data_IF_058415726495
#
_entry.id   IF_058415726495
#
_cell.length_a   1.000
_cell.length_b   1.000
_cell.length_c   1.000
_cell.angle_alpha   90.00
_cell.angle_beta   90.00
_cell.angle_gamma   90.00
#
_symmetry.space_group_name_H-M   'P 1'
#
loop_
_entity.id
_entity.type
_entity.pdbx_description
1 polymer ?
#
# COMPACT_ATOMS: atom_id res chain seq x y z
N UNK A 1 -23.00 4.54 -4.61
CA UNK A 1 -22.99 3.57 -3.90
C UNK A 1 -21.78 2.52 -3.81
N UNK A 2 -21.32 1.87 -4.80
CA UNK A 2 -20.27 1.19 -6.09
C UNK A 2 -18.71 1.79 -6.27
N UNK A 3 -19.05 3.20 -6.33
CA UNK A 3 -17.43 3.48 -6.48
C UNK A 3 -16.96 4.37 -5.44
N UNK A 4 -18.12 4.25 -4.02
CA UNK A 4 -17.05 4.44 -2.81
C UNK A 4 -16.38 2.77 -2.42
N UNK A 5 -17.33 1.90 -2.67
CA UNK A 5 -16.65 0.45 -2.24
C UNK A 5 -15.63 0.39 -2.76
N UNK A 6 -15.33 0.64 -4.39
CA UNK A 6 -14.10 0.63 -5.13
C UNK A 6 -13.47 1.42 -4.60
N UNK A 7 -13.08 2.66 -4.28
CA UNK A 7 -12.45 3.47 -3.69
C UNK A 7 -11.75 3.06 -2.50
N UNK A 8 -12.63 2.57 -1.30
CA UNK A 8 -12.24 2.18 -0.11
C UNK A 8 -11.63 0.85 -0.31
N UNK A 9 -12.12 -0.30 -1.10
CA UNK A 9 -11.33 -1.42 -1.59
C UNK A 9 -9.96 -1.32 -2.25
N UNK A 10 -9.66 -0.36 -2.79
CA UNK A 10 -8.75 0.46 -3.46
C UNK A 10 -7.34 0.66 -2.55
N UNK A 11 -7.70 1.78 -1.69
CA UNK A 11 -7.13 1.87 -0.02
C UNK A 11 -6.93 0.45 0.36
N UNK A 12 -7.42 0.33 0.56
CA UNK A 12 -7.03 -1.41 1.63
C UNK A 12 -6.04 -2.60 0.76
N UNK A 13 -6.42 -2.56 -0.60
CA UNK A 13 -5.62 -3.40 -1.00
C UNK A 13 -4.53 -2.60 -0.85
N UNK A 14 -4.52 -1.41 -1.58
CA UNK A 14 -3.32 -0.61 -1.47
C UNK A 14 -2.19 -0.42 -0.72
N UNK A 15 -2.96 -0.71 0.16
CA UNK A 15 -2.23 -0.23 2.31
C UNK A 15 -1.55 -1.82 2.47
N UNK A 16 -2.07 -2.92 1.79
CA UNK A 16 -2.03 -4.41 2.44
C UNK A 16 -0.87 -4.52 1.90
N UNK A 17 -0.47 -4.38 0.15
CA UNK A 17 0.54 -4.64 -0.49
C UNK A 17 1.73 -3.62 -0.24
N UNK A 18 1.59 -2.70 0.11
CA UNK A 18 2.67 -1.85 0.49
C UNK A 18 3.27 -2.11 1.87
N UNK A 19 2.13 -2.69 2.97
CA UNK A 19 2.34 -3.17 4.28
C UNK A 19 3.37 -3.98 4.04
N UNK A 20 2.71 -5.18 3.27
CA UNK A 20 3.17 -6.41 3.14
C UNK A 20 4.68 -6.31 2.34
N UNK A 21 4.70 -5.99 1.69
CA UNK A 21 5.94 -5.64 0.49
C UNK A 21 6.80 -4.82 1.13
N UNK A 22 6.44 -3.77 2.04
CA UNK A 22 7.49 -3.35 2.83
C UNK A 22 8.19 -3.77 3.82
N UNK A 23 7.54 -4.34 4.14
CA UNK A 23 8.19 -5.96 5.48
C UNK A 23 9.02 -6.51 5.07
N UNK A 24 8.57 -6.99 3.32
CA UNK A 24 9.56 -7.98 2.52
C UNK A 24 10.37 -7.67 1.96
N UNK A 25 10.57 -6.03 1.37
CA UNK A 25 11.86 -5.59 1.33
C UNK A 25 13.13 -5.41 1.96
N UNK A 26 12.45 -4.45 3.33
CA UNK A 26 13.26 -4.61 4.01
C UNK A 26 13.97 -5.86 4.98
N UNK A 27 13.09 -6.95 5.37
CA UNK A 27 13.88 -8.16 5.25
C UNK A 27 14.74 -8.57 4.22
N UNK A 28 14.27 -8.35 2.94
CA UNK A 28 15.57 -8.69 2.01
C UNK A 28 16.22 -7.72 1.70
N UNK A 29 16.36 -6.52 2.17
CA UNK A 29 17.52 -5.86 2.01
C UNK A 29 18.62 -5.65 3.70
N UNK A 30 17.26 -5.81 4.77
CA UNK A 30 18.44 -5.71 6.14
C UNK A 30 19.51 -6.87 6.00
N UNK A 31 20.31 -7.04 5.64
CA UNK A 31 21.58 -7.68 5.63
C UNK A 31 22.28 -7.08 7.00
N UNK A 32 21.91 -8.48 7.82
CA UNK A 32 22.88 -9.10 9.18
C UNK A 32 22.29 -8.34 10.44
N UNK A 33 21.90 -9.08 11.48
CA UNK A 33 21.94 -9.75 12.72
C UNK A 33 21.58 -8.89 13.95
N UNK A 34 20.46 -8.11 13.62
CA UNK A 34 20.14 -7.21 14.48
C UNK A 34 18.40 -7.27 14.43
N UNK A 35 17.61 -7.75 15.69
CA UNK A 35 16.47 -7.85 15.83
C UNK A 35 15.55 -6.28 15.36
N UNK A 36 15.79 -6.31 14.01
CA UNK A 36 14.76 -5.03 13.35
C UNK A 36 13.70 -5.53 12.75
N UNK A 37 12.79 -6.30 13.57
CA UNK A 37 11.30 -6.78 13.63
C UNK A 37 10.15 -5.49 13.72
N UNK A 38 10.63 -4.61 14.56
CA UNK A 38 9.47 -3.37 14.97
C UNK A 38 10.42 -2.48 13.92
N UNK A 39 11.40 -2.11 13.28
CA UNK A 39 11.53 -1.64 12.23
C UNK A 39 11.33 -1.79 10.89
N UNK A 40 11.19 -2.87 10.86
CA UNK A 40 10.23 -3.70 9.33
C UNK A 40 9.25 -3.65 10.07
N UNK A 41 8.51 -3.69 10.70
CA UNK A 41 7.16 -3.38 11.23
C UNK A 41 6.58 -2.45 10.71
N UNK A 42 7.26 -1.51 11.43
CA UNK A 42 6.67 0.27 11.27
C UNK A 42 6.55 0.47 9.95
N UNK A 43 7.71 0.50 9.21
CA UNK A 43 8.13 0.48 7.83
C UNK A 43 7.37 0.17 7.14
N UNK A 44 6.91 -0.98 7.36
CA UNK A 44 5.65 -1.77 6.74
C UNK A 44 3.93 -0.66 6.75
N UNK A 45 3.68 -0.39 7.94
CA UNK A 45 2.40 -0.27 8.53
C UNK A 45 2.42 0.80 7.97
N UNK A 46 3.64 1.98 8.84
CA UNK A 46 3.42 3.54 9.17
C UNK A 46 3.96 4.16 7.37
N UNK A 47 4.87 3.74 6.79
CA UNK A 47 5.69 4.10 5.79
C UNK A 47 5.06 3.53 4.06
N UNK A 48 5.36 2.19 3.90
CA UNK A 48 4.80 1.88 2.86
C UNK A 48 3.53 1.32 2.50
N UNK A 49 3.12 1.01 4.10
CA UNK A 49 1.61 0.95 3.67
C UNK A 49 0.72 2.20 2.85
N UNK A 50 0.46 3.10 3.74
CA UNK A 50 0.45 4.30 3.54
C UNK A 50 0.53 5.41 2.37
N UNK A 51 1.72 5.35 1.71
CA UNK A 51 1.91 5.69 0.52
C UNK A 51 1.76 5.02 -0.47
N UNK A 52 1.82 3.59 -0.57
CA UNK A 52 1.20 2.74 -1.84
C UNK A 52 -0.38 2.72 -1.86
N UNK A 53 -1.18 3.16 -0.74
CA UNK A 53 -2.66 3.25 -0.11
C UNK A 53 -2.82 4.41 -1.33
N UNK A 54 -2.22 5.35 -0.94
CA UNK A 54 -2.40 6.66 -2.22
C UNK A 54 -2.32 6.70 -3.63
N UNK A 55 -0.83 5.99 -3.69
CA UNK A 55 -0.85 5.20 -5.38
C UNK A 55 -2.20 4.37 -5.88
N UNK A 56 -2.35 3.68 -5.17
CA UNK A 56 -3.74 2.88 -5.31
C UNK A 56 -4.94 3.76 -5.92
N UNK A 57 -5.18 4.79 -4.86
CA UNK A 57 -6.17 5.41 -4.94
C UNK A 57 -5.90 6.65 -6.33
N UNK A 58 -4.51 7.25 -6.10
CA UNK A 58 -4.61 7.99 -7.58
C UNK A 58 -4.77 7.41 -8.50
N UNK A 59 -4.28 5.79 -8.80
CA UNK A 59 -4.40 4.62 -9.53
C UNK A 59 -6.07 4.79 -10.12
N UNK A 60 -6.92 4.73 -9.10
CA UNK A 60 -8.24 4.55 -9.64
C UNK A 60 -9.00 5.74 -9.74
N UNK A 61 -8.60 6.34 -9.47
CA UNK A 61 -8.98 8.40 -9.45
C UNK A 61 -8.54 9.03 -11.25
N UNK A 62 -7.52 8.20 -11.72
CA UNK A 62 -7.03 8.77 -12.78
C UNK A 62 -7.66 7.89 -13.97
N UNK A 63 -8.21 5.98 -13.10
CA UNK A 63 -8.74 5.55 -14.06
C UNK A 63 -10.26 5.49 -14.58
N UNK A 64 -10.91 6.17 -13.39
CA UNK A 64 -12.63 6.95 -13.58
C UNK A 64 -11.98 8.31 -14.37
N UNK A 65 -11.23 8.87 -14.71
CA UNK A 65 -10.83 10.08 -15.82
C UNK A 65 -11.13 9.39 -16.57
N UNK A 66 -10.49 8.50 -17.41
CA UNK A 66 -10.23 7.97 -18.21
C UNK A 66 -10.89 6.79 -18.64
N UNK A 67 -11.57 6.12 -18.55
CA UNK A 67 -12.98 6.00 -18.65
C UNK A 67 -13.88 5.65 -17.18
N UNK A 68 -15.04 6.72 -17.73
CA UNK A 68 -16.28 6.72 -16.85
C UNK A 68 -17.05 5.70 -17.23
N UNK A 69 -17.43 4.71 -15.91
CA UNK A 69 -18.32 3.85 -15.61
C UNK A 69 -19.65 4.74 -15.92
N UNK A 70 -19.78 3.85 -17.26
CA UNK A 70 -21.45 4.24 -18.21
C UNK A 70 -22.87 3.55 -17.42
#
# INVERSE_FOLDING_TARGET
>A
MEQLLLVIASLFCGYLLGAFGGIGLTRLLGGRQYDHSLEVGVTGFLVTGPLTAVIALAAVMRWYTAVPLS
#
